data_IF_879492101673
#
_entry.id   IF_879492101673
#
_cell.length_a   1.000
_cell.length_b   1.000
_cell.length_c   1.000
_cell.angle_alpha   90.00
_cell.angle_beta   90.00
_cell.angle_gamma   90.00
#
_symmetry.space_group_name_H-M   'P 1'
#
loop_
_entity.id
_entity.type
_entity.pdbx_description
1 polymer ?
#
# COMPACT_ATOMS: atom_id res chain seq x y z
N UNK A 1 -5.24 -19.91 7.98
CA UNK A 1 -3.77 -19.51 7.23
C UNK A 1 -3.97 -18.34 6.25
N UNK A 2 -5.41 -17.98 5.24
CA UNK A 2 -4.92 -16.50 5.42
C UNK A 2 -4.12 -15.83 5.59
N UNK A 3 -4.56 -15.37 6.88
CA UNK A 3 -3.40 -14.33 7.95
C UNK A 3 -1.92 -14.49 8.00
N UNK A 4 -1.51 -15.94 6.60
CA UNK A 4 -0.13 -16.01 6.85
C UNK A 4 0.29 -15.98 5.42
N UNK A 5 -0.25 -15.52 4.49
CA UNK A 5 0.22 -15.24 3.39
C UNK A 5 0.57 -16.33 2.04
N UNK A 6 0.22 -17.66 3.05
CA UNK A 6 0.56 -18.67 2.25
C UNK A 6 -0.68 -18.60 0.61
N UNK A 7 -0.50 -17.75 -0.18
CA UNK A 7 -1.43 -17.85 -1.22
C UNK A 7 -1.27 -18.79 -2.67
N UNK A 8 -0.08 -19.51 -2.36
CA UNK A 8 -0.26 -20.66 -3.11
C UNK A 8 -1.07 -21.96 -2.80
N UNK A 9 -1.07 -21.55 -1.48
CA UNK A 9 -2.46 -23.27 -1.00
C UNK A 9 -3.64 -22.45 -1.31
N UNK A 10 -4.09 -21.24 -1.45
CA UNK A 10 -5.84 -20.78 -1.14
C UNK A 10 -5.95 -21.36 -3.43
N UNK A 11 -4.97 -21.04 -4.34
CA UNK A 11 -5.03 -21.55 -5.58
C UNK A 11 -5.25 -22.68 -6.10
N UNK A 12 -4.70 -23.68 -4.90
CA UNK A 12 -4.57 -25.24 -5.16
C UNK A 12 -6.31 -25.85 -4.44
N UNK A 13 -6.61 -25.24 -3.26
CA UNK A 13 -7.99 -24.99 -2.51
C UNK A 13 -9.06 -24.53 -2.98
N UNK A 14 -8.75 -23.80 -4.37
CA UNK A 14 -9.77 -22.98 -5.20
C UNK A 14 -10.10 -24.28 -6.19
N UNK A 15 -8.95 -25.16 -6.26
CA UNK A 15 -9.58 -26.22 -7.65
C UNK A 15 -9.98 -27.72 -6.97
N UNK A 16 -10.30 -27.39 -5.41
CA UNK A 16 -10.07 -28.95 -4.57
C UNK A 16 -11.90 -28.23 -3.88
N UNK A 17 -12.49 -27.44 -3.99
CA UNK A 17 -13.48 -27.18 -3.61
C UNK A 17 -14.89 -28.21 -3.70
N UNK A 18 -15.36 -29.02 -2.40
CA UNK A 18 -16.41 -29.96 -2.92
C UNK A 18 -17.94 -29.14 -2.85
N UNK A 19 -18.01 -27.80 -3.09
CA UNK A 19 -19.28 -27.30 -3.48
C UNK A 19 -19.26 -26.26 -4.38
N UNK A 20 -19.92 -25.94 -5.28
CA UNK A 20 -19.64 -24.86 -6.18
C UNK A 20 -20.27 -24.07 -5.81
N UNK A 21 -20.93 -23.97 -4.75
CA UNK A 21 -21.60 -22.20 -3.92
C UNK A 21 -20.24 -21.82 -3.69
N UNK A 22 -19.37 -22.11 -3.50
CA UNK A 22 -18.21 -21.30 -2.81
C UNK A 22 -17.49 -20.92 -3.89
N UNK A 23 -17.50 -20.82 -5.05
CA UNK A 23 -16.57 -20.83 -6.33
C UNK A 23 -16.68 -18.85 -6.18
N UNK A 24 -17.98 -18.39 -6.42
CA UNK A 24 -18.02 -16.87 -6.35
C UNK A 24 -17.21 -16.45 -5.13
N UNK A 25 -17.03 -16.24 -3.48
CA UNK A 25 -16.41 -16.15 -2.90
C UNK A 25 -15.02 -16.49 -2.63
N UNK A 26 -14.34 -17.75 -3.28
CA UNK A 26 -12.92 -17.81 -3.60
C UNK A 26 -12.87 -16.63 -4.83
N UNK A 27 -13.61 -16.31 -5.45
CA UNK A 27 -13.13 -15.37 -6.64
C UNK A 27 -12.89 -14.00 -6.20
N UNK A 28 -13.91 -13.72 -5.12
CA UNK A 28 -13.45 -12.81 -4.64
C UNK A 28 -12.80 -12.67 -3.27
N UNK A 29 -12.66 -13.59 -2.81
CA UNK A 29 -11.11 -13.42 -1.83
C UNK A 29 -9.44 -13.59 -2.76
N UNK A 30 -9.50 -14.28 -4.17
CA UNK A 30 -8.63 -14.13 -4.79
C UNK A 30 -8.46 -12.68 -5.23
N UNK A 31 -9.28 -11.70 -5.54
CA UNK A 31 -9.33 -10.26 -6.37
C UNK A 31 -8.90 -9.34 -4.69
N UNK A 32 -9.38 -9.66 -4.05
CA UNK A 32 -8.61 -8.98 -2.46
C UNK A 32 -7.25 -9.14 -2.27
N UNK A 33 -6.88 -10.51 -2.07
CA UNK A 33 -5.74 -11.36 -2.09
C UNK A 33 -4.75 -10.31 -2.88
N UNK A 34 -4.99 -10.37 -4.35
CA UNK A 34 -4.16 -9.88 -5.69
C UNK A 34 -4.01 -8.50 -4.93
N UNK A 35 -5.36 -7.55 -5.15
CA UNK A 35 -4.92 -6.25 -4.61
C UNK A 35 -3.92 -5.93 -3.41
N UNK A 36 -3.55 -6.90 -2.15
CA UNK A 36 -3.27 -6.93 -1.12
C UNK A 36 -2.02 -6.80 -1.38
N UNK A 37 -1.21 -7.52 -2.28
CA UNK A 37 0.15 -8.35 -2.57
C UNK A 37 0.46 -7.25 -3.72
N UNK A 38 -0.30 -6.58 -4.62
CA UNK A 38 0.01 -5.19 -4.93
C UNK A 38 0.34 -4.20 -4.13
N UNK A 39 -0.21 -3.83 -3.12
CA UNK A 39 -0.02 -2.80 -2.20
C UNK A 39 1.51 -3.29 -1.99
N UNK A 40 1.48 -4.17 -1.70
CA UNK A 40 2.75 -4.68 -0.57
C UNK A 40 3.79 -4.53 -1.22
N UNK A 41 3.83 -4.69 -2.78
CA UNK A 41 4.84 -4.73 -3.32
C UNK A 41 5.65 -3.52 -4.32
N UNK A 42 4.37 -2.24 -4.31
CA UNK A 42 4.58 -1.21 -4.30
C UNK A 42 5.34 -0.53 -3.04
N UNK A 43 5.29 -0.67 -1.63
CA UNK A 43 5.62 -0.31 -0.62
C UNK A 43 7.21 -1.03 -0.27
N UNK A 44 7.44 -2.61 -1.40
CA UNK A 44 8.59 -3.13 -0.86
C UNK A 44 9.53 -3.08 -2.01
N UNK A 45 9.22 -2.73 -3.19
CA UNK A 45 10.33 -2.95 -4.62
C UNK A 45 10.19 -1.22 -5.08
N UNK A 46 11.53 -0.71 -5.06
CA UNK A 46 11.07 0.41 -6.23
C UNK A 46 11.50 0.27 -7.94
N UNK A 47 11.85 -1.38 -7.88
CA UNK A 47 11.63 -2.04 -9.27
C UNK A 47 11.71 -3.66 -8.85
N UNK A 48 11.12 -4.49 -9.95
CA UNK A 48 11.08 -5.79 -9.69
C UNK A 48 10.76 -6.50 -11.11
N UNK A 49 11.56 -7.91 -11.84
CA UNK A 49 11.80 -8.08 -12.97
C UNK A 49 10.03 -9.14 -13.02
N UNK A 50 9.35 -8.90 -14.33
CA UNK A 50 8.57 -8.83 -14.69
C UNK A 50 7.82 -10.35 -14.69
N UNK A 51 9.18 -11.13 -14.90
CA UNK A 51 8.73 -12.50 -14.28
C UNK A 51 8.57 -12.76 -12.83
N UNK A 52 9.01 -12.05 -11.63
CA UNK A 52 8.87 -12.43 -10.87
C UNK A 52 7.42 -11.47 -9.96
N UNK A 53 7.30 -10.43 -10.63
CA UNK A 53 6.32 -10.03 -10.13
C UNK A 53 4.85 -10.78 -10.71
N UNK A 54 4.74 -11.61 -11.87
CA UNK A 54 3.64 -12.24 -12.38
C UNK A 54 3.57 -13.63 -11.16
N UNK A 55 4.91 -13.77 -10.62
CA UNK A 55 4.99 -15.31 -10.03
C UNK A 55 3.93 -14.84 -8.48
N UNK A 56 4.47 -13.37 -8.33
CA UNK A 56 3.95 -12.78 -6.48
C UNK A 56 2.32 -12.64 -6.98
N UNK A 57 2.38 -12.30 -7.95
CA UNK A 57 0.41 -11.98 -8.22
C UNK A 57 -0.40 -13.26 -8.45
N UNK A 58 0.41 -13.99 -8.84
CA UNK A 58 -0.07 -15.45 -9.12
C UNK A 58 -0.65 -15.08 -10.64
N UNK A 59 -0.01 -14.88 -11.41
CA UNK A 59 -0.39 -14.49 -13.14
C UNK A 59 -0.09 -15.47 -13.46
N UNK A 60 -1.04 -15.68 -14.65
CA UNK A 60 -0.17 -17.21 -15.95
C UNK A 60 0.77 -16.79 -16.79
N UNK A 61 0.96 -14.97 -17.50
CA UNK A 61 1.28 -14.58 -17.77
C UNK A 61 1.88 -13.03 -17.83
N UNK A 62 2.49 -12.53 -18.47
CA UNK A 62 3.42 -11.64 -18.83
C UNK A 62 2.12 -10.79 -19.32
N UNK A 63 1.62 -10.60 -20.28
CA UNK A 63 0.26 -9.87 -20.88
C UNK A 63 -0.94 -9.77 -19.57
N UNK A 64 -0.53 -10.78 -18.59
CA UNK A 64 -2.12 -10.59 -17.87
C UNK A 64 -1.36 -9.76 -17.12
N UNK A 65 -0.28 -9.34 -16.57
CA UNK A 65 0.76 -8.32 -15.71
C UNK A 65 -0.01 -6.94 -15.86
N UNK A 66 0.52 -6.55 -17.09
CA UNK A 66 0.11 -5.28 -18.22
C UNK A 66 -1.22 -4.73 -17.85
N UNK A 67 -2.63 -5.74 -17.94
CA UNK A 67 -3.74 -5.17 -18.06
C UNK A 67 -4.00 -5.50 -16.34
N UNK A 68 -3.13 -5.48 -15.51
CA UNK A 68 -3.39 -5.77 -14.43
C UNK A 68 -3.04 -4.44 -13.53
N UNK A 69 -1.75 -3.92 -14.27
CA UNK A 69 -1.10 -2.68 -13.98
C UNK A 69 -2.06 -1.09 -14.57
N UNK A 70 -2.33 -1.48 -15.59
CA UNK A 70 -3.50 -0.94 -16.08
C UNK A 70 -4.66 -0.40 -15.44
N UNK A 71 -5.53 -1.71 -14.80
CA UNK A 71 -6.48 -1.43 -14.22
C UNK A 71 -6.28 -1.17 -12.69
N UNK A 72 -5.20 -1.30 -12.20
CA UNK A 72 -4.37 -0.67 -10.64
C UNK A 72 -4.55 0.69 -11.10
N UNK A 73 -3.83 1.60 -12.53
CA UNK A 73 -3.66 2.42 -12.19
C UNK A 73 -4.58 3.38 -12.66
N UNK A 74 -5.73 2.80 -13.21
CA UNK A 74 -7.61 3.70 -13.48
C UNK A 74 -8.05 3.44 -12.06
N UNK A 75 -7.85 2.69 -11.36
CA UNK A 75 -8.80 2.44 -9.59
C UNK A 75 -7.74 3.62 -9.21
N UNK A 76 -6.65 3.69 -8.92
CA UNK A 76 -5.98 4.73 -8.30
C UNK A 76 -6.03 6.38 -9.26
N UNK A 77 -6.72 6.31 -9.48
CA UNK A 77 -7.10 7.92 -10.80
C UNK A 77 -8.15 8.28 -10.05
N UNK A 78 -9.65 7.26 -10.01
CA UNK A 78 -10.56 7.41 -9.55
C UNK A 78 -10.68 7.42 -7.84
N UNK A 79 -9.64 6.81 -7.26
CA UNK A 79 -9.80 7.12 -5.78
C UNK A 79 -9.01 8.78 -5.52
N UNK A 80 -8.23 8.64 -6.17
CA UNK A 80 -7.60 10.27 -6.19
C UNK A 80 -8.94 11.12 -7.15
N UNK A 81 -9.44 11.17 -7.89
CA UNK A 81 -10.53 12.08 -8.36
C UNK A 81 -11.52 12.51 -7.27
N UNK A 82 -12.13 11.24 -6.61
CA UNK A 82 -12.93 11.69 -5.38
C UNK A 82 -12.16 11.68 -3.99
N UNK A 83 -11.13 11.88 -4.12
CA UNK A 83 -10.32 12.62 -3.05
C UNK A 83 -10.02 14.18 -3.37
N UNK A 84 -10.28 14.48 -4.72
CA UNK A 84 -10.12 16.04 -4.97
C UNK A 84 -11.86 16.76 -4.75
N UNK A 85 -12.50 15.57 -4.47
CA UNK A 85 -14.28 16.41 -4.46
C UNK A 85 -14.56 16.39 -2.90
N UNK A 86 -13.80 16.02 -2.49
CA UNK A 86 -14.13 15.96 -0.28
C UNK A 86 -13.13 17.29 -0.03
N UNK A 87 -13.51 18.32 -0.28
CA UNK A 87 -12.92 19.92 0.36
C UNK A 87 -13.93 19.61 1.68
N UNK A 88 -14.44 18.82 2.36
CA UNK A 88 -15.24 18.70 3.59
C UNK A 88 -14.23 18.89 5.12
N UNK A 89 -14.60 20.04 6.09
CA UNK A 89 -13.29 19.96 6.97
C UNK A 89 -14.08 18.99 8.08
N UNK A 90 -13.01 18.01 7.88
CA UNK A 90 -12.70 17.21 9.11
C UNK A 90 -13.59 15.77 8.13
N UNK A 91 -12.93 14.33 7.95
CA UNK A 91 -12.89 13.18 8.67
C UNK A 91 -13.06 13.18 10.06
N UNK A 92 -13.99 13.00 10.59
CA UNK A 92 -13.83 12.60 12.10
C UNK A 92 -13.23 11.36 13.11
N UNK A 93 -13.51 10.89 11.49
CA UNK A 93 -12.81 9.29 12.06
C UNK A 93 -11.35 9.05 12.26
N UNK A 94 -10.51 10.16 11.76
CA UNK A 94 -9.36 10.38 12.12
C UNK A 94 -8.61 10.72 13.03
N UNK A 95 -9.77 11.11 14.61
CA UNK A 95 -8.82 11.93 15.54
C UNK A 95 -8.74 10.48 16.67
N UNK A 96 -9.00 9.29 16.52
CA UNK A 96 -8.33 8.19 17.27
C UNK A 96 -7.19 7.43 16.79
N UNK A 97 -7.09 7.61 15.45
CA UNK A 97 -5.85 6.75 14.50
C UNK A 97 -4.32 7.77 14.27
N UNK A 98 -3.68 8.51 15.66
CA UNK A 98 -2.44 9.23 14.95
C UNK A 98 -2.50 10.66 15.39
N UNK A 99 -2.05 10.84 16.55
CA UNK A 99 -1.77 12.60 16.87
C UNK A 99 -0.11 12.26 16.93
N UNK A 100 0.81 11.95 15.48
CA UNK A 100 1.64 12.25 15.76
C UNK A 100 2.14 11.71 14.00
N UNK A 101 1.33 12.74 13.16
CA UNK A 101 1.88 12.87 11.92
C UNK A 101 1.25 14.52 10.95
N UNK A 102 2.35 15.65 10.48
CA UNK A 102 2.11 16.57 10.13
C UNK A 102 1.27 16.64 9.09
N UNK A 103 0.67 17.77 8.46
CA UNK A 103 -0.04 17.79 7.44
C UNK A 103 0.82 17.52 6.06
N UNK A 104 0.09 16.61 5.62
CA UNK A 104 0.25 16.30 4.03
C UNK A 104 1.13 15.11 3.93
N UNK A 105 1.12 14.01 4.18
CA UNK A 105 1.48 12.35 3.81
C UNK A 105 0.64 12.61 2.58
N UNK A 106 0.87 13.36 1.49
CA UNK A 106 -0.23 12.72 0.38
C UNK A 106 0.96 11.41 -0.46
N UNK A 107 0.13 10.08 -0.15
CA UNK A 107 1.00 9.33 -0.68
C UNK A 107 1.07 9.62 -2.37
N UNK A 108 2.77 9.85 -2.64
CA UNK A 108 2.91 9.70 -3.94
C UNK A 108 2.58 8.67 -4.39
N UNK A 109 1.91 9.09 -6.06
CA UNK A 109 1.02 8.27 -6.94
C UNK A 109 2.02 7.19 -6.96
N UNK A 110 1.72 5.69 -6.55
CA UNK A 110 2.74 4.76 -7.42
C UNK A 110 2.22 4.30 -8.65
N UNK A 111 2.41 4.37 -9.74
CA UNK A 111 2.45 4.18 -11.30
C UNK A 111 3.50 2.95 -11.57
N UNK A 112 2.11 2.32 -12.07
CA UNK A 112 3.13 0.41 -12.48
C UNK A 112 3.55 1.25 -13.90
N UNK A 113 4.66 1.26 -13.95
CA UNK A 113 5.24 1.24 -15.61
C UNK A 113 6.11 -0.27 -16.04
N UNK A 114 6.27 -0.95 -17.39
CA UNK A 114 6.14 -2.19 -17.63
C UNK A 114 7.50 -1.62 -18.40
N UNK A 115 8.71 -1.94 -18.20
CA UNK A 115 9.47 -1.19 -19.17
C UNK A 115 9.78 -2.66 -19.45
N UNK A 116 9.74 -3.15 -20.17
CA UNK A 116 10.09 -5.23 -21.16
C UNK A 116 9.83 -5.76 -19.79
N UNK A 117 11.54 -6.30 -19.18
CA UNK A 117 11.65 -7.10 -18.30
C UNK A 117 11.72 -6.86 -16.97
N UNK A 118 11.34 -5.00 -16.94
CA UNK A 118 11.56 -4.51 -15.12
C UNK A 118 10.27 -4.07 -15.13
N UNK A 119 9.29 -4.00 -14.38
CA UNK A 119 8.42 -3.40 -13.48
C UNK A 119 9.27 -2.16 -12.32
N UNK A 120 8.91 -1.03 -13.09
CA UNK A 120 9.28 -0.23 -12.16
C UNK A 120 8.43 0.53 -11.84
N UNK A 121 8.25 0.44 -10.48
CA UNK A 121 7.47 1.22 -9.33
C UNK A 121 7.94 2.66 -9.08
N UNK A 122 7.68 3.75 -10.14
CA UNK A 122 7.78 5.00 -9.38
C UNK A 122 7.23 5.73 -8.33
N UNK A 123 7.76 5.77 -7.67
CA UNK A 123 7.32 6.33 -6.48
C UNK A 123 8.49 8.06 -6.62
N UNK A 124 7.27 8.92 -6.71
CA UNK A 124 7.29 10.16 -6.32
C UNK A 124 8.32 10.47 -4.70
N UNK A 125 9.72 9.97 -4.92
CA UNK A 125 10.73 10.22 -3.78
C UNK A 125 10.68 11.05 -2.61
N UNK A 126 9.56 11.79 -2.18
CA UNK A 126 9.94 13.16 -1.33
C UNK A 126 9.81 12.44 0.11
N UNK A 127 11.00 12.74 0.29
CA UNK A 127 11.96 12.79 1.66
C UNK A 127 11.37 11.40 2.41
N UNK A 128 12.05 10.56 3.05
CA UNK A 128 12.61 9.93 3.67
C UNK A 128 12.35 10.92 4.84
N UNK A 129 11.33 10.98 6.17
CA UNK A 129 11.51 11.71 6.96
C UNK A 129 12.32 11.95 8.01
N UNK A 130 12.43 13.37 7.89
CA UNK A 130 13.39 13.91 8.44
C UNK A 130 13.40 14.11 9.68
N UNK A 131 13.87 12.95 10.69
CA UNK A 131 13.47 13.07 11.89
C UNK A 131 13.63 14.49 12.76
N UNK A 132 12.84 14.99 13.02
CA UNK A 132 12.73 16.25 13.64
C UNK A 132 13.90 16.58 15.02
N UNK A 133 14.93 16.57 14.75
CA UNK A 133 15.67 16.42 15.67
C UNK A 133 15.67 17.71 16.67
N UNK A 134 15.59 18.90 15.58
CA UNK A 134 15.24 20.40 16.07
C UNK A 134 14.13 20.30 17.40
N UNK A 135 12.54 19.64 17.22
CA UNK A 135 11.74 19.64 18.07
C UNK A 135 11.88 18.31 19.62
N UNK A 136 12.57 17.15 19.08
CA UNK A 136 13.26 16.50 20.32
C UNK A 136 14.35 17.45 21.09
N UNK A 137 15.14 18.21 20.61
CA UNK A 137 15.77 19.07 21.18
C UNK A 137 15.28 19.54 21.88
N UNK A 138 14.50 20.96 21.67
CA UNK A 138 13.71 21.82 22.16
C UNK A 138 12.69 21.38 23.21
N UNK A 139 12.03 20.22 22.84
CA UNK A 139 11.09 19.30 24.16
C UNK A 139 12.00 19.02 25.66
N UNK A 140 13.15 18.50 24.80
CA UNK A 140 14.72 17.93 25.73
C UNK A 140 15.26 18.97 26.65
N UNK A 141 15.11 20.33 26.19
CA UNK A 141 15.45 21.48 27.09
C UNK A 141 14.84 21.82 28.17
N UNK A 142 13.65 22.22 27.13
CA UNK A 142 12.46 22.01 27.90
C UNK A 142 11.73 21.49 29.05
N UNK A 143 12.28 20.16 29.44
CA UNK A 143 11.90 19.21 30.13
C UNK A 143 13.41 19.47 31.10
N UNK A 144 14.46 19.85 30.90
CA UNK A 144 15.24 19.91 31.63
C UNK A 144 15.00 20.97 32.80
N UNK A 145 14.94 22.01 31.89
CA UNK A 145 14.57 23.69 32.40
C UNK A 145 13.51 23.62 33.50
N UNK A 146 12.40 22.99 33.20
CA UNK A 146 11.23 22.58 34.26
C UNK A 146 11.65 22.08 35.45
N UNK A 147 12.65 21.09 35.17
CA UNK A 147 12.88 20.08 36.55
C UNK A 147 13.79 20.88 37.23
N UNK A 148 14.56 21.63 36.49
CA UNK A 148 15.76 22.46 37.27
C UNK A 148 14.75 23.55 37.96
N UNK A 149 13.79 24.10 37.93
CA UNK A 149 12.58 25.28 38.42
C UNK A 149 12.29 25.21 39.60
N UNK A 150 12.05 23.45 39.62
CA UNK A 150 11.56 23.14 41.26
C UNK A 150 12.13 22.54 42.20
N UNK A 151 13.80 22.41 41.82
CA UNK A 151 14.62 22.62 43.14
C UNK A 151 15.16 24.00 43.94
#
# INVERSE_FOLDING_TARGET
CVMEGAYSQIQVMKKDVPAESYGFFMDQLMDTVRQKIGLSLEKAYDKLPAAEAARMLMLGSVSQLESYADKENERKQEERELALLDDGPASFTRTLSRATTGPMEEAGVIQWVLEGDTLHFKQDDKKRAEVPALELITNTIGYATELERIV
#
